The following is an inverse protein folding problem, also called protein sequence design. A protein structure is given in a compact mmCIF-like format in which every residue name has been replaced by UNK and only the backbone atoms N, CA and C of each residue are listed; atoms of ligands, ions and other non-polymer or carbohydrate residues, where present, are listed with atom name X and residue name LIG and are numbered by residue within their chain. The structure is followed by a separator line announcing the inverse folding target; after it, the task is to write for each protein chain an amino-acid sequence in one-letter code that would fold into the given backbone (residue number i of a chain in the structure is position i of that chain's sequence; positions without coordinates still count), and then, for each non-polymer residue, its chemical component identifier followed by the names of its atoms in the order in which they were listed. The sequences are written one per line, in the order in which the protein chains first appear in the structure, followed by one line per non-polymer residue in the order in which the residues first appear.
data_IF_643975922725
#
_entry.id   IF_643975922725
#
_cell.length_a   1.000
_cell.length_b   1.000
_cell.length_c   1.000
_cell.angle_alpha   90.00
_cell.angle_beta   90.00
_cell.angle_gamma   90.00
#
_symmetry.space_group_name_H-M   'P 1'
#
loop_
_entity.id
_entity.type
_entity.pdbx_description
1 polymer ?
#
# COMPACT_ATOMS: atom_id res chain seq x y z
N UNK A 1 19.38 8.84 3.88
CA UNK A 1 17.94 8.98 3.59
C UNK A 1 17.64 9.31 4.43
N UNK A 2 16.65 10.73 3.77
CA UNK A 2 15.71 11.64 5.10
C UNK A 2 14.60 11.37 5.46
N UNK A 3 13.79 11.32 6.35
CA UNK A 3 12.53 11.04 6.91
C UNK A 3 11.47 11.76 7.15
N UNK A 4 10.58 11.80 6.55
CA UNK A 4 9.92 13.20 6.67
C UNK A 4 9.07 12.82 8.27
N UNK A 5 8.48 11.53 8.05
CA UNK A 5 7.77 11.35 9.70
C UNK A 5 8.61 10.10 10.25
N UNK A 6 9.15 10.54 11.50
CA UNK A 6 9.85 9.29 12.59
C UNK A 6 9.33 9.11 13.83
N UNK A 7 8.31 8.13 13.37
CA UNK A 7 7.53 7.51 15.07
C UNK A 7 8.37 6.75 15.95
N UNK A 8 8.62 7.17 17.05
CA UNK A 8 9.73 6.44 18.55
C UNK A 8 8.84 6.14 19.14
N UNK A 9 8.40 4.88 19.94
CA UNK A 9 8.25 3.92 20.69
C UNK A 9 6.44 4.39 21.07
N UNK A 10 5.74 5.11 20.20
CA UNK A 10 4.69 4.84 20.42
C UNK A 10 3.75 4.17 21.03
N UNK A 11 3.26 5.01 22.20
CA UNK A 11 1.89 3.58 22.74
C UNK A 11 0.78 4.10 22.66
N UNK A 12 -0.54 3.28 22.57
CA UNK A 12 -1.40 4.04 23.08
C UNK A 12 -2.69 3.22 24.02
N UNK A 13 -3.37 3.37 24.72
CA UNK A 13 -4.18 2.24 25.45
C UNK A 13 -5.70 3.29 25.69
N UNK A 14 -6.82 3.00 25.46
CA UNK A 14 -8.14 3.30 25.71
C UNK A 14 -8.83 1.87 26.82
N UNK A 15 -8.81 2.75 28.04
CA UNK A 15 -9.18 1.95 29.20
C UNK A 15 -8.03 0.54 29.05
N UNK A 16 -8.65 -0.84 29.23
CA UNK A 16 -7.99 -1.70 29.20
C UNK A 16 -7.71 -2.37 27.58
N UNK A 17 -7.69 -1.32 26.72
CA UNK A 17 -7.64 -1.75 25.51
C UNK A 17 -6.16 -1.48 24.83
N UNK A 18 -5.21 -1.93 24.83
CA UNK A 18 -4.23 -1.39 24.32
C UNK A 18 -4.24 -1.05 22.33
N UNK A 19 -4.08 0.04 22.15
CA UNK A 19 -4.40 0.28 20.83
C UNK A 19 -3.24 0.17 19.73
N UNK A 20 -1.56 0.90 20.44
CA UNK A 20 -0.48 0.73 20.35
C UNK A 20 0.61 0.11 21.20
N UNK A 21 1.22 -0.48 20.79
CA UNK A 21 2.24 -1.00 21.61
C UNK A 21 3.66 -0.75 21.48
N UNK A 22 4.30 -0.16 21.56
CA UNK A 22 5.95 0.38 21.14
C UNK A 22 5.95 0.06 20.01
N UNK A 23 5.13 1.13 18.63
CA UNK A 23 5.40 0.93 17.98
C UNK A 23 6.04 2.08 17.32
N UNK A 24 7.40 1.77 16.08
CA UNK A 24 8.07 2.61 15.80
C UNK A 24 8.49 2.45 14.53
N UNK A 25 8.44 3.23 13.65
CA UNK A 25 7.94 3.05 12.04
C UNK A 25 8.94 4.52 11.84
N UNK A 26 9.78 4.69 10.47
CA UNK A 26 10.45 5.71 9.92
C UNK A 26 10.05 5.62 8.34
N UNK A 27 9.64 6.81 8.02
CA UNK A 27 8.40 6.78 6.27
C UNK A 27 9.76 8.18 6.01
N UNK A 28 10.35 7.54 4.92
CA UNK A 28 11.06 8.34 3.94
C UNK A 28 9.99 9.18 3.12
N UNK A 29 11.23 10.52 2.96
CA UNK A 29 10.42 11.63 2.32
C UNK A 29 10.51 11.47 0.85
N UNK A 30 9.60 11.46 0.28
CA UNK A 30 9.49 11.36 -1.18
C UNK A 30 9.13 10.09 -1.76
N UNK A 31 8.58 9.40 -0.44
CA UNK A 31 8.04 7.82 -0.48
C UNK A 31 6.61 7.32 -0.74
N UNK A 32 6.57 6.47 -1.15
CA UNK A 32 4.93 5.73 -0.65
C UNK A 32 4.93 4.82 0.12
N UNK A 33 4.29 5.00 1.18
CA UNK A 33 4.72 3.85 2.51
C UNK A 33 3.48 3.13 2.98
N UNK A 34 2.99 1.79 2.78
CA UNK A 34 2.19 1.14 3.34
C UNK A 34 1.86 0.88 4.95
N UNK A 35 0.97 1.15 5.15
CA UNK A 35 0.72 1.00 6.55
C UNK A 35 -0.29 -0.32 6.13
N UNK A 36 -0.19 -1.62 6.78
CA UNK A 36 -0.74 -3.18 6.87
C UNK A 36 -1.20 -3.07 7.86
N UNK A 37 -1.79 -4.10 7.99
CA UNK A 37 -2.82 -5.42 8.86
C UNK A 37 -4.04 -5.30 9.25
N UNK A 38 -4.56 -6.33 9.76
CA UNK A 38 -6.45 -6.46 10.27
C UNK A 38 -6.75 -5.42 10.57
N UNK A 39 -8.22 -5.29 10.36
CA UNK A 39 -9.00 -4.53 11.64
C UNK A 39 -9.12 -4.55 12.95
N UNK A 40 -8.67 -3.51 13.55
CA UNK A 40 -8.58 -3.31 14.64
C UNK A 40 -7.11 -3.48 15.39
N UNK A 41 -6.08 -3.86 14.68
CA UNK A 41 -4.74 -4.10 14.69
C UNK A 41 -4.01 -2.45 15.00
N UNK A 42 -4.27 -1.24 15.27
CA UNK A 42 -4.33 -0.22 15.63
C UNK A 42 -3.65 1.11 13.89
N UNK A 43 -3.90 0.57 13.17
CA UNK A 43 -3.70 1.51 11.90
C UNK A 43 -4.17 2.74 12.05
N UNK A 44 -5.21 2.78 12.28
CA UNK A 44 -6.48 4.02 12.29
C UNK A 44 -5.83 4.75 13.84
N UNK A 45 -5.37 4.21 15.03
CA UNK A 45 -4.97 4.99 16.12
C UNK A 45 -4.03 5.52 15.61
N UNK A 46 -2.66 4.73 14.93
CA UNK A 46 -1.27 5.77 14.71
C UNK A 46 -1.91 6.91 13.57
N UNK A 47 -2.74 6.72 12.49
CA UNK A 47 -2.85 7.39 11.88
C UNK A 47 -3.86 8.87 12.83
N UNK A 48 -4.97 8.75 13.22
CA UNK A 48 -5.21 9.73 14.55
C UNK A 48 -4.02 10.29 15.26
N UNK A 49 -3.25 10.01 15.63
CA UNK A 49 -1.59 10.32 16.42
C UNK A 49 -0.55 10.97 15.43
N UNK A 50 -0.68 10.91 13.96
CA UNK A 50 0.22 11.48 13.33
C UNK A 50 -0.73 12.73 12.98
N UNK A 51 -1.74 12.58 12.75
CA UNK A 51 -3.06 14.23 12.22
C UNK A 51 -3.29 14.49 13.80
N UNK A 52 -2.52 14.09 15.15
CA UNK A 52 -2.84 15.30 15.88
C UNK A 52 -4.64 15.03 16.71
N UNK A 53 -5.20 14.16 16.29
CA UNK A 53 -6.54 13.46 16.83
C UNK A 53 -6.74 13.25 17.94
N UNK A 54 -5.36 12.34 18.05
CA UNK A 54 -5.17 12.05 19.28
C UNK A 54 -3.86 11.83 19.86
N UNK A 55 -3.48 11.79 21.26
CA UNK A 55 -1.69 11.60 21.52
C UNK A 55 -1.34 10.50 21.91
N UNK A 56 -0.27 10.07 21.63
CA UNK A 56 0.03 9.12 22.53
C UNK A 56 0.34 8.96 24.16
N UNK A 57 0.32 7.33 24.70
CA UNK A 57 0.46 8.03 26.09
C UNK A 57 2.31 7.90 26.06
N UNK A 58 2.76 7.14 25.62
CA UNK A 58 4.04 7.07 25.28
C UNK A 58 5.10 7.01 23.90
N UNK A 59 6.29 7.55 24.34
CA UNK A 59 6.89 7.51 22.63
C UNK A 59 6.62 9.45 21.91
N UNK A 60 7.00 9.29 20.85
CA UNK A 60 6.99 10.56 20.28
C UNK A 60 6.93 10.43 18.83
N UNK A 61 6.05 11.44 18.11
CA UNK A 61 6.49 11.84 16.73
C UNK A 61 7.28 13.13 16.42
N UNK A 62 7.87 13.12 15.54
CA UNK A 62 8.94 13.75 14.75
C UNK A 62 8.65 14.18 13.04
N UNK A 63 8.13 15.20 12.91
CA UNK A 63 8.06 15.76 11.74
C UNK A 63 9.40 16.33 11.12
N UNK A 64 9.49 15.89 10.10
CA UNK A 64 11.04 16.69 9.22
C UNK A 64 12.10 16.79 10.22
N UNK A 65 12.57 15.75 11.86
CA UNK A 65 13.39 15.55 12.68
C UNK A 65 12.62 16.78 13.75
N UNK A 66 11.46 17.48 13.83
CA UNK A 66 11.05 18.15 14.63
C UNK A 66 9.87 17.81 15.65
N UNK A 67 9.60 18.12 16.69
CA UNK A 67 8.37 17.45 17.69
C UNK A 67 7.12 17.50 16.88
N UNK A 68 6.15 16.60 16.16
CA UNK A 68 5.29 16.87 15.58
C UNK A 68 4.21 18.02 16.36
N UNK A 69 4.09 18.83 15.17
CA UNK A 69 2.69 19.96 16.17
C UNK A 69 2.07 20.76 15.62
N UNK A 70 0.57 21.26 16.03
CA UNK A 70 -0.46 21.69 15.41
C UNK A 70 -0.07 22.26 14.39
N UNK A 71 1.07 23.34 13.77
CA UNK A 71 1.29 23.96 12.94
C UNK A 71 1.66 22.75 11.83
N UNK A 72 2.35 21.71 11.76
CA UNK A 72 2.50 20.91 10.66
C UNK A 72 1.16 20.32 10.23
N UNK A 73 -0.10 20.59 10.89
CA UNK A 73 -1.06 19.85 9.90
C UNK A 73 -1.68 20.41 9.05
N UNK A 74 -0.98 21.93 8.79
CA UNK A 74 -1.42 22.11 7.12
C UNK A 74 -0.81 21.90 6.39
N UNK A 75 0.53 20.91 6.70
CA UNK A 75 1.39 20.60 5.35
C UNK A 75 1.01 18.63 5.70
N UNK A 76 0.26 18.18 6.15
CA UNK A 76 -0.32 16.85 6.37
C UNK A 76 -2.14 17.00 5.62
N UNK A 77 -2.21 16.51 4.43
CA UNK A 77 -3.46 16.01 3.47
C UNK A 77 -3.91 14.46 4.33
N UNK A 78 -5.23 14.53 4.72
CA UNK A 78 -5.15 13.52 5.65
C UNK A 78 -6.96 12.96 5.04
N UNK A 79 -7.10 11.43 3.72
CA UNK A 79 -8.59 11.43 3.32
C UNK A 79 -8.52 9.77 4.06
N UNK A 80 -9.57 9.67 5.10
CA UNK A 80 -10.26 9.25 6.26
C UNK A 80 -11.09 7.65 5.40
N UNK A 81 -11.29 6.58 5.80
CA UNK A 81 -11.97 5.50 5.07
C UNK A 81 -13.55 6.33 5.36
N UNK A 82 -13.80 6.79 6.37
CA UNK A 82 -15.37 7.54 6.72
C UNK A 82 -15.25 8.82 6.05
N UNK A 83 -16.37 9.23 5.41
CA UNK A 83 -16.46 10.38 4.82
C UNK A 83 -16.70 11.75 5.31
N UNK A 84 -16.12 12.20 5.32
CA UNK A 84 -16.14 13.31 6.51
C UNK A 84 -16.43 15.21 5.57
N UNK A 85 -17.15 14.84 4.62
CA UNK A 85 -18.31 15.64 3.72
C UNK A 85 -19.46 16.67 4.39
N UNK A 86 -19.76 17.52 4.72
CA UNK A 86 -21.34 18.11 5.04
C UNK A 86 -22.10 17.44 4.20
N UNK A 87 -23.20 16.93 3.99
CA UNK A 87 -24.13 16.37 3.20
C UNK A 87 -24.92 18.13 2.69
N UNK A 88 -25.39 18.82 3.23
CA UNK A 88 -26.32 19.80 3.05
C UNK A 88 -25.90 20.81 2.10
N UNK A 89 -24.19 21.13 2.12
CA UNK A 89 -23.62 21.83 1.61
C UNK A 89 -23.23 21.49 -0.03
N UNK A 90 -23.47 22.51 -0.51
CA UNK A 90 -22.48 22.39 -2.30
C UNK A 90 -21.47 22.23 -1.70
N UNK A 91 -20.87 21.24 -2.99
CA UNK A 91 -19.82 21.00 -3.78
C UNK A 91 -18.72 22.22 -3.49
N UNK A 92 -18.47 22.91 -4.36
CA UNK A 92 -17.68 23.80 -4.49
C UNK A 92 -18.05 25.03 -3.25
N UNK A 93 -18.86 24.95 -2.35
CA UNK A 93 -19.08 25.92 -0.96
C UNK A 93 -17.91 25.03 -0.59
N UNK A 94 -18.12 23.92 -0.12
CA UNK A 94 -17.63 23.25 0.78
C UNK A 94 -15.94 22.85 0.10
N UNK A 95 -15.35 22.41 -1.16
CA UNK A 95 -14.35 22.56 -1.28
C UNK A 95 -13.60 23.80 -0.90
N UNK A 96 -14.10 24.86 -1.35
CA UNK A 96 -13.46 26.25 -0.99
C UNK A 96 -13.59 26.38 0.47
N UNK A 97 -14.18 26.15 1.28
CA UNK A 97 -14.38 26.35 2.82
C UNK A 97 -12.89 25.17 3.37
N UNK A 98 -12.79 23.85 3.00
CA UNK A 98 -12.19 23.18 3.29
C UNK A 98 -10.38 23.88 2.81
N UNK A 99 -10.50 24.35 1.64
CA UNK A 99 -9.52 24.73 1.12
C UNK A 99 -8.59 26.19 2.33
N UNK A 100 -9.78 26.77 2.97
CA UNK A 100 -9.09 27.86 3.62
C UNK A 100 -8.92 27.43 5.06
N UNK A 101 -9.45 26.25 5.24
CA UNK A 101 -8.89 26.04 6.55
C UNK A 101 -7.79 25.45 6.66
N UNK A 102 -7.20 24.75 5.25
CA UNK A 102 -5.41 24.57 4.93
C UNK A 102 -4.80 25.61 4.59
N UNK A 103 -5.31 26.76 4.62
CA UNK A 103 -4.68 28.17 4.86
C UNK A 103 -4.26 28.65 3.49
N UNK A 104 -4.99 28.20 2.36
CA UNK A 104 -5.30 28.94 1.11
C UNK A 104 -6.12 30.46 1.49
N UNK A 105 -5.66 31.13 0.57
CA UNK A 105 -6.61 32.01 0.21
C UNK A 105 -7.71 31.85 -0.78
N UNK A 106 -8.58 32.73 -1.04
CA UNK A 106 -10.07 32.99 -1.42
C UNK A 106 -10.09 32.33 -2.81
N UNK A 107 -9.18 33.22 -3.28
CA UNK A 107 -8.75 33.78 -5.14
C UNK A 107 -7.78 32.11 -5.00
N UNK A 108 -6.90 31.50 -4.51
CA UNK A 108 -5.93 30.64 -4.73
C UNK A 108 -6.27 29.36 -4.52
N UNK A 109 -7.42 29.09 -3.79
CA UNK A 109 -8.16 28.13 -3.67
C UNK A 109 -8.80 27.75 -4.95
N UNK A 110 -10.35 28.91 -4.97
CA UNK A 110 -10.74 28.93 -6.63
C UNK A 110 -10.03 28.65 -7.72
N UNK A 111 -8.62 28.96 -8.32
CA UNK A 111 -7.72 28.66 -9.33
C UNK A 111 -7.60 26.91 -9.03
N UNK A 112 -6.64 27.03 -7.68
CA UNK A 112 -6.71 24.78 -7.92
C UNK A 112 -8.07 23.98 -8.24
N UNK A 113 -9.10 24.62 -7.73
CA UNK A 113 -10.03 23.89 -7.73
C UNK A 113 -10.55 23.87 -9.27
N UNK A 114 -10.68 25.10 -9.50
CA UNK A 114 -11.04 24.98 -11.70
C UNK A 114 -9.95 23.86 -11.89
N UNK A 115 -8.70 24.21 -11.59
CA UNK A 115 -7.69 22.83 -12.40
C UNK A 115 -8.06 21.39 -11.84
N UNK A 116 -8.46 21.29 -10.80
CA UNK A 116 -9.26 19.70 -10.40
C UNK A 116 -10.07 19.34 -11.40
N UNK A 117 -11.21 20.23 -11.19
CA UNK A 117 -12.53 20.47 -11.19
C UNK A 117 -12.50 19.67 -13.81
N UNK A 118 -12.00 20.31 -14.11
CA UNK A 118 -11.58 19.99 -15.63
C UNK A 118 -10.49 19.13 -15.17
N UNK A 119 -9.82 18.65 -14.52
CA UNK A 119 -8.91 17.59 -14.67
C UNK A 119 -9.89 16.34 -14.47
N UNK A 120 -10.67 16.48 -13.80
CA UNK A 120 -11.63 15.12 -13.46
C UNK A 120 -12.82 15.26 -14.13
N UNK A 121 -13.28 16.06 -15.09
CA UNK A 121 -14.15 16.47 -15.59
C UNK A 121 -15.61 16.77 -15.07
N UNK A 122 -15.25 17.30 -13.95
CA UNK A 122 -16.55 17.59 -13.01
C UNK A 122 -16.87 19.09 -12.55
N UNK A 123 -16.57 19.46 -13.32
CA UNK A 123 -16.98 21.11 -13.19
C UNK A 123 -18.70 21.40 -12.68
N UNK A 124 -19.25 20.25 -13.66
CA UNK A 124 -21.09 20.50 -13.52
C UNK A 124 -21.45 20.21 -12.03
N UNK A 125 -20.97 19.35 -11.25
CA UNK A 125 -21.01 19.10 -9.96
C UNK A 125 -21.22 20.23 -9.02
N UNK A 126 -20.51 21.58 -9.43
CA UNK A 126 -20.23 22.62 -8.31
C UNK A 126 -21.25 23.16 -7.36
N UNK A 127 -22.44 23.15 -8.25
CA UNK A 127 -23.44 23.51 -7.59
C UNK A 127 -24.28 22.40 -6.81
N UNK A 128 -24.05 21.36 -7.12
CA UNK A 128 -24.94 19.84 -6.80
C UNK A 128 -24.49 20.21 -5.49
N UNK A 129 -25.39 19.40 -3.84
CA UNK A 129 -25.28 19.31 -2.77
C UNK A 129 -24.36 17.97 -2.66
N UNK A 130 -23.92 17.59 -1.44
CA UNK A 130 -22.90 16.58 -1.45
C UNK A 130 -23.88 15.61 -1.03
N UNK A 131 -25.13 15.56 -0.65
CA UNK A 131 -25.96 14.34 -0.57
C UNK A 131 -26.54 13.56 -1.96
N UNK A 132 -26.24 14.34 -2.85
CA UNK A 132 -27.11 14.23 -4.40
C UNK A 132 -26.01 13.57 -4.92
N UNK A 133 -24.70 13.52 -4.68
CA UNK A 133 -22.84 12.90 -5.04
C UNK A 133 -23.61 10.85 -5.07
N UNK A 134 -22.82 10.33 -5.78
CA UNK A 134 -23.07 8.61 -5.49
C UNK A 134 -21.33 8.50 -4.92
N UNK A 135 -21.24 7.49 -4.68
CA UNK A 135 -19.93 7.20 -3.47
C UNK A 135 -18.83 7.63 -3.97
N UNK A 136 -18.74 7.38 -5.66
CA UNK A 136 -17.42 7.42 -6.23
C UNK A 136 -17.71 8.97 -6.14
N UNK A 137 -18.67 9.36 -6.70
CA UNK A 137 -18.35 10.86 -6.99
C UNK A 137 -17.59 11.68 -5.66
N UNK A 138 -18.29 11.53 -4.10
CA UNK A 138 -18.29 12.36 -3.09
C UNK A 138 -16.73 12.08 -2.59
N UNK A 139 -15.88 10.76 -2.94
CA UNK A 139 -14.74 10.05 -2.94
C UNK A 139 -13.99 11.01 -3.44
N UNK A 140 -14.07 11.55 -5.05
CA UNK A 140 -13.73 12.11 -6.04
C UNK A 140 -13.52 13.60 -5.23
N UNK A 141 -14.44 14.52 -4.68
CA UNK A 141 -14.41 15.48 -3.86
C UNK A 141 -13.59 15.37 -2.56
N UNK A 142 -13.63 14.28 -1.66
CA UNK A 142 -12.77 14.09 -1.00
C UNK A 142 -11.47 14.09 -1.33
N UNK A 143 -11.00 13.33 -2.31
CA UNK A 143 -9.42 13.00 -2.86
C UNK A 143 -8.75 14.67 -3.00
N UNK A 144 -9.89 15.40 -3.93
CA UNK A 144 -9.73 16.86 -4.50
C UNK A 144 -8.79 17.57 -3.16
N UNK A 145 -9.54 17.94 -2.11
CA UNK A 145 -9.76 18.62 -1.04
C UNK A 145 -9.07 18.20 -0.39
N UNK A 146 -8.06 16.82 -0.15
CA UNK A 146 -7.22 16.48 0.84
C UNK A 146 -6.09 16.55 -0.32
N UNK A 147 -5.67 16.85 -1.43
CA UNK A 147 -4.37 17.45 -2.22
C UNK A 147 -4.49 18.53 -2.48
N UNK A 148 -5.36 19.34 -2.40
CA UNK A 148 -5.68 21.09 -2.69
C UNK A 148 -4.94 21.71 -2.48
N UNK A 149 -4.11 21.95 -1.24
CA UNK A 149 -3.23 22.37 -0.60
C UNK A 149 -1.91 22.46 -0.65
N UNK A 150 -1.48 20.89 -1.29
CA UNK A 150 -0.06 20.66 -1.55
C UNK A 150 0.68 20.21 0.03
N UNK A 151 0.04 19.06 0.32
CA UNK A 151 0.70 19.12 1.82
C UNK A 151 1.99 17.88 1.51
N UNK A 152 2.78 18.20 2.20
CA UNK A 152 4.41 17.49 2.36
C UNK A 152 3.69 15.99 2.63
N UNK A 153 3.24 15.76 3.27
CA UNK A 153 2.71 14.04 3.54
C UNK A 153 1.24 14.34 3.34
N UNK A 154 1.07 13.47 2.59
CA UNK A 154 -0.22 12.49 2.17
C UNK A 154 -1.10 11.41 2.97
N UNK A 155 -1.90 11.19 3.33
CA UNK A 155 -2.62 9.83 4.57
C UNK A 155 -3.59 9.33 3.36
N UNK A 156 -3.52 7.96 3.13
CA UNK A 156 -4.81 8.13 2.22
C UNK A 156 -5.36 6.59 3.33
N UNK A 157 -6.24 6.57 3.87
CA UNK A 157 -6.99 5.42 4.43
C UNK A 157 -8.28 5.01 3.62
N UNK A 158 -7.74 3.91 3.01
CA UNK A 158 -8.71 3.05 2.55
C UNK A 158 -9.14 3.55 0.63
N UNK A 159 -8.29 4.51 -0.12
CA UNK A 159 -8.59 5.49 -0.86
C UNK A 159 -9.47 4.94 -1.85
N UNK A 160 -9.35 3.59 -2.04
CA UNK A 160 -9.87 2.60 -3.46
C UNK A 160 -11.53 2.46 -3.04
N UNK A 161 -11.93 2.49 -1.51
CA UNK A 161 -13.05 1.94 -1.09
C UNK A 161 -14.32 2.81 -1.94
N UNK A 162 -14.83 2.21 -2.34
CA UNK A 162 -16.68 2.69 -2.74
C UNK A 162 -15.96 3.32 -4.46
N UNK A 163 -14.76 3.04 -5.25
CA UNK A 163 -14.35 3.16 -6.63
C UNK A 163 -14.76 2.20 -7.52
N UNK A 164 -15.38 2.09 -9.12
CA UNK A 164 -15.16 1.21 -9.87
C UNK A 164 -13.53 0.95 -10.51
N UNK A 165 -13.07 0.01 -10.80
CA UNK A 165 -11.44 -0.29 -11.57
C UNK A 165 -11.11 0.93 -12.31
N UNK A 166 -12.47 1.66 -13.00
CA UNK A 166 -11.60 2.76 -13.93
C UNK A 166 -10.87 4.05 -12.83
N UNK A 167 -12.03 4.14 -12.79
CA UNK A 167 -12.23 5.33 -11.39
C UNK A 167 -11.24 4.95 -9.92
N UNK A 168 -10.92 3.81 -9.86
CA UNK A 168 -9.39 3.67 -8.72
C UNK A 168 -8.05 3.78 -9.58
N UNK A 169 -8.45 3.53 -11.12
CA UNK A 169 -6.96 3.63 -11.45
C UNK A 169 -6.50 4.94 -11.78
N UNK A 170 -7.24 5.95 -12.14
CA UNK A 170 -7.25 7.92 -11.79
C UNK A 170 -6.73 8.08 -10.81
N UNK A 171 -7.46 7.72 -9.77
CA UNK A 171 -7.26 8.03 -8.38
C UNK A 171 -5.22 7.94 -8.32
N UNK A 172 -4.95 6.27 -8.55
CA UNK A 172 -4.09 5.59 -8.40
C UNK A 172 -2.96 6.38 -9.42
N UNK A 173 -2.86 6.78 -10.58
CA UNK A 173 -2.07 7.91 -11.06
C UNK A 173 -1.67 8.91 -10.58
N UNK A 174 -2.78 9.59 -9.94
CA UNK A 174 -2.68 10.98 -9.43
C UNK A 174 -2.04 10.89 -7.82
N UNK A 175 -2.15 10.06 -7.32
CA UNK A 175 -1.44 9.59 -5.87
C UNK A 175 -0.03 9.56 -6.70
N UNK A 176 0.18 9.07 -7.77
CA UNK A 176 2.02 8.62 -8.11
C UNK A 176 2.88 9.67 -8.69
N UNK A 177 1.62 10.57 -9.45
CA UNK A 177 2.21 11.91 -10.12
C UNK A 177 2.12 12.86 -8.23
N UNK A 178 1.75 13.10 -7.42
CA UNK A 178 1.69 13.60 -6.30
C UNK A 178 2.97 13.27 -5.86
N UNK A 179 3.22 11.87 -5.51
CA UNK A 179 4.78 11.47 -4.96
C UNK A 179 5.97 11.86 -6.17
N UNK A 180 5.89 11.76 -7.17
CA UNK A 180 7.02 12.32 -7.99
C UNK A 180 7.06 14.02 -7.98
N UNK A 181 6.04 14.22 -8.00
CA UNK A 181 6.33 16.13 -7.38
C UNK A 181 6.58 16.51 -6.20
N UNK A 182 6.90 15.43 -5.60
CA UNK A 182 7.71 15.03 -3.70
C UNK A 182 7.18 14.93 -2.76
N UNK A 183 5.83 14.68 -2.91
CA UNK A 183 4.82 14.40 -1.88
C UNK A 183 5.18 12.94 -1.31
N UNK A 184 5.10 12.96 0.26
CA UNK A 184 5.47 11.69 1.32
C UNK A 184 4.12 11.30 1.01
N UNK A 185 3.69 9.80 0.89
CA UNK A 185 2.22 9.34 1.15
C UNK A 185 2.46 7.80 2.32
N UNK A 186 1.55 7.94 3.11
CA UNK A 186 1.09 6.54 3.77
C UNK A 186 -0.12 6.04 3.19
N UNK A 187 -0.25 4.76 2.62
CA UNK A 187 -1.26 4.49 2.30
C UNK A 187 -1.73 2.99 3.13
N UNK A 188 -2.80 3.40 3.78
CA UNK A 188 -3.24 2.12 4.89
C UNK A 188 -4.50 1.75 3.77
N UNK A 189 -4.07 0.36 3.68
CA UNK A 189 -4.46 -0.56 2.83
C UNK A 189 -4.90 -2.20 3.40
N UNK A 190 -5.91 -3.01 3.01
CA UNK A 190 -5.97 -4.35 3.18
C UNK A 190 -6.09 -5.44 1.89
N UNK A 191 -5.89 -4.18 0.78
CA UNK A 191 -5.42 -4.62 -0.62
C UNK A 191 -4.36 -5.08 -0.62
N UNK A 192 -4.02 -6.48 -0.65
CA UNK A 192 -2.72 -6.63 -0.62
C UNK A 192 -1.69 -6.43 -2.42
N UNK A 193 -2.55 -6.66 -3.10
CA UNK A 193 -1.83 -5.73 -4.43
C UNK A 193 -2.00 -4.64 -4.63
N UNK A 194 -2.56 -3.17 -4.18
CA UNK A 194 -2.39 -1.86 -4.23
C UNK A 194 -1.11 -1.84 -3.33
N UNK A 195 -0.46 -2.75 -2.60
CA UNK A 195 0.30 -2.65 -1.76
C UNK A 195 1.58 -2.48 -2.68
N UNK A 196 1.35 -3.95 -3.32
CA UNK A 196 2.63 -4.38 -4.41
C UNK A 196 3.01 -3.06 -5.42
N UNK A 197 1.71 -2.99 -5.78
CA UNK A 197 1.98 -2.20 -7.19
C UNK A 197 2.57 -0.53 -6.47
N UNK A 198 2.14 0.21 -5.72
CA UNK A 198 2.03 1.46 -5.17
C UNK A 198 3.18 1.61 -4.10
N UNK A 199 3.24 0.66 -3.33
CA UNK A 199 4.72 0.91 -1.92
C UNK A 199 5.53 1.10 -2.37
N UNK A 200 6.77 1.60 -2.11
CA UNK A 200 8.09 1.71 -1.58
C UNK A 200 8.43 0.73 -0.53
N UNK A 201 8.08 1.01 0.55
CA UNK A 201 7.79 1.03 1.43
C UNK A 201 7.14 0.39 2.75
N UNK A 202 6.85 -0.90 3.50
CA UNK A 202 5.48 -0.96 4.42
C UNK A 202 6.06 -1.49 5.87
N UNK A 203 4.92 -1.21 6.48
CA UNK A 203 5.05 -1.55 8.02
C UNK A 203 3.91 -2.53 8.06
N UNK A 204 3.98 -3.56 9.05
CA UNK A 204 2.62 -4.46 9.39
C UNK A 204 2.56 -4.55 10.88
N UNK A 205 1.34 -3.68 11.21
CA UNK A 205 0.86 -4.33 12.79
C UNK A 205 -0.17 -5.02 12.99
N UNK A 206 0.35 -6.22 13.79
CA UNK A 206 -0.81 -7.04 14.60
C UNK A 206 -1.01 -6.65 15.92
N UNK A 207 -2.05 -7.30 16.42
CA UNK A 207 -2.01 -6.88 17.80
C UNK A 207 -1.35 -5.98 18.36
N UNK A 208 -1.73 -4.62 18.05
CA UNK A 208 -1.45 -3.82 18.54
C UNK A 208 0.26 -3.39 18.30
N UNK A 209 1.35 -4.48 17.70
CA UNK A 209 2.83 -4.56 17.58
C UNK A 209 3.26 -4.34 16.22
N UNK A 210 4.14 -3.83 15.45
CA UNK A 210 4.75 -3.21 14.65
C UNK A 210 5.58 -5.04 14.61
N UNK A 211 4.88 -5.69 13.68
CA UNK A 211 5.76 -7.43 13.37
C UNK A 211 6.79 -7.13 12.18
N UNK A 212 6.70 -6.40 11.14
CA UNK A 212 7.29 -6.32 9.73
C UNK A 212 7.33 -5.27 9.39
N UNK A 213 8.73 -4.65 9.00
CA UNK A 213 8.63 -3.25 8.51
C UNK A 213 9.65 -3.41 7.57
N UNK A 214 9.93 -2.83 6.45
CA UNK A 214 11.19 -2.25 5.46
C UNK A 214 10.87 -2.56 3.84
N UNK A 215 11.83 -2.25 3.05
CA UNK A 215 11.72 -1.72 1.72
C UNK A 215 10.55 -2.50 0.98
N UNK A 216 9.43 -3.07 0.28
CA UNK A 216 8.43 -4.13 -0.43
C UNK A 216 9.59 -5.31 -0.73
N UNK A 217 10.58 -4.91 -1.74
CA UNK A 217 11.59 -5.38 -2.81
C UNK A 217 12.42 -6.11 -1.37
N UNK A 218 13.60 -5.94 -0.39
CA UNK A 218 13.99 -6.29 0.58
C UNK A 218 13.21 -7.47 1.14
N UNK A 219 12.09 -7.32 1.68
CA UNK A 219 10.60 -8.30 2.06
C UNK A 219 10.96 -9.41 1.56
N UNK A 220 10.52 -8.91 0.07
CA UNK A 220 9.95 -10.18 -1.14
C UNK A 220 11.06 -10.92 -0.93
N UNK A 221 12.40 -10.44 -1.21
CA UNK A 221 14.18 -11.05 -1.44
C UNK A 221 14.19 -11.89 -0.27
N UNK A 222 14.05 -11.34 1.41
CA UNK A 222 14.10 -12.61 2.43
C UNK A 222 12.77 -13.61 2.40
N UNK A 223 11.73 -12.99 1.84
CA UNK A 223 11.19 -14.35 2.24
C UNK A 223 10.94 -15.53 0.75
N UNK A 224 11.65 -14.87 -0.34
CA UNK A 224 11.93 -15.84 -1.18
C UNK A 224 12.64 -17.47 -0.55
N UNK A 225 12.02 -17.95 -1.28
CA UNK A 225 12.57 -19.60 -0.99
C UNK A 225 12.92 -20.32 -2.00
N UNK A 226 14.37 -19.00 -3.06
CA UNK A 226 14.67 -20.07 -3.91
C UNK A 226 14.04 -21.38 -4.96
N UNK A 227 12.25 -21.49 -5.17
CA UNK A 227 11.87 -22.22 -5.94
C UNK A 227 11.31 -21.77 -7.13
N UNK A 228 11.50 -22.04 -8.07
CA UNK A 228 11.20 -22.00 -9.61
C UNK A 228 9.95 -23.16 -10.24
N UNK A 229 8.71 -22.58 -10.89
CA UNK A 229 7.77 -22.67 -11.37
C UNK A 229 8.26 -23.32 -13.09
N UNK A 230 7.92 -24.75 -13.61
CA UNK A 230 8.92 -24.85 -14.68
C UNK A 230 7.64 -25.54 -15.34
N UNK A 231 7.79 -25.24 -17.25
CA UNK A 231 6.92 -25.66 -17.92
C UNK A 231 7.76 -26.65 -18.80
N UNK A 232 7.61 -28.09 -19.25
CA UNK A 232 8.28 -28.63 -20.25
C UNK A 232 7.76 -29.56 -20.93
N UNK A 233 8.14 -29.75 -21.95
CA UNK A 233 7.58 -30.11 -22.68
C UNK A 233 8.65 -31.71 -23.28
N UNK A 234 8.09 -32.83 -22.68
CA UNK A 234 8.84 -34.46 -22.82
C UNK A 234 8.09 -35.31 -23.12
N UNK A 235 8.49 -35.85 -23.99
CA UNK A 235 7.51 -37.43 -23.70
C UNK A 235 8.11 -38.67 -22.35
N UNK A 236 8.64 -38.28 -22.13
CA UNK A 236 8.99 -39.19 -20.55
C UNK A 236 8.79 -38.60 -19.47
N UNK A 237 7.55 -37.68 -19.09
CA UNK A 237 7.12 -36.97 -17.92
C UNK A 237 7.42 -38.04 -16.54
N UNK A 238 6.91 -39.08 -16.82
CA UNK A 238 6.97 -39.87 -15.20
C UNK A 238 8.78 -39.79 -14.85
N UNK A 239 9.21 -40.59 -15.64
CA UNK A 239 11.12 -40.27 -15.56
C UNK A 239 11.41 -39.60 -15.44
N UNK A 240 11.68 -38.10 -15.90
CA UNK A 240 11.85 -36.88 -15.40
C UNK A 240 11.43 -36.40 -14.31
N UNK A 241 10.00 -36.61 -13.52
CA UNK A 241 9.34 -36.39 -12.47
C UNK A 241 10.62 -37.51 -11.20
N UNK A 242 10.81 -38.60 -11.48
CA UNK A 242 11.83 -39.38 -10.71
C UNK A 242 13.17 -38.99 -10.95
N UNK A 243 13.56 -38.50 -11.56
CA UNK A 243 14.97 -38.41 -11.85
C UNK A 243 14.97 -37.09 -10.69
N UNK A 244 14.38 -35.78 -11.00
CA UNK A 244 14.49 -34.82 -10.44
C UNK A 244 14.19 -34.85 -8.98
N UNK A 245 13.21 -35.52 -8.29
CA UNK A 245 12.64 -35.90 -6.67
C UNK A 245 14.27 -36.48 -6.22
N UNK A 246 14.71 -37.16 -7.17
CA UNK A 246 16.09 -37.53 -6.02
C UNK A 246 17.04 -36.58 -5.52
N UNK A 247 16.57 -35.34 -6.83
CA UNK A 247 17.89 -34.23 -6.32
C UNK A 247 17.42 -32.96 -5.46
N UNK A 248 15.51 -32.77 -5.81
CA UNK A 248 15.07 -31.69 -5.62
C UNK A 248 13.72 -31.70 -4.95
N UNK A 249 13.69 -30.79 -3.99
CA UNK A 249 11.93 -30.99 -3.42
C UNK A 249 11.03 -30.13 -4.69
N UNK A 250 10.09 -31.32 -5.10
CA UNK A 250 9.32 -31.13 -5.99
C UNK A 250 8.04 -31.33 -5.96
N UNK A 251 7.27 -30.08 -6.52
CA UNK A 251 5.88 -30.49 -6.32
C UNK A 251 5.21 -30.28 -7.71
N UNK A 252 3.72 -30.90 -8.24
CA UNK A 252 2.53 -30.15 -9.23
C UNK A 252 2.47 -28.74 -9.32
N UNK A 253 2.92 -27.71 -10.01
CA UNK A 253 2.21 -26.75 -10.68
C UNK A 253 1.04 -26.73 -11.09
N UNK A 254 0.29 -25.91 -11.06
CA UNK A 254 -0.66 -25.13 -11.88
C UNK A 254 -0.55 -24.06 -12.35
N UNK A 255 -0.40 -23.49 -13.53
CA UNK A 255 -0.33 -22.32 -14.34
C UNK A 255 -0.87 -22.54 -15.41
N UNK A 256 -1.33 -21.74 -16.12
CA UNK A 256 -1.78 -21.44 -17.34
C UNK A 256 -0.59 -22.12 -18.44
N UNK A 257 -0.93 -22.68 -19.56
CA UNK A 257 -0.49 -22.85 -20.59
C UNK A 257 -1.16 -23.20 -22.14
N UNK A 258 -1.20 -22.79 -22.95
CA UNK A 258 -1.54 -22.93 -24.12
C UNK A 258 -0.93 -24.86 -24.76
N UNK A 259 -0.04 -24.93 -24.65
CA UNK A 259 0.05 -26.84 -24.98
C UNK A 259 0.13 -27.41 -23.47
N UNK A 260 0.45 -28.88 -23.57
CA UNK A 260 0.23 -30.03 -22.82
C UNK A 260 1.78 -30.05 -22.36
N UNK A 261 2.21 -29.67 -20.84
CA UNK A 261 3.36 -29.47 -20.82
C UNK A 261 3.51 -30.23 -19.02
N UNK A 262 4.98 -30.30 -18.73
CA UNK A 262 4.91 -30.98 -17.43
C UNK A 262 5.12 -29.97 -16.55
N UNK A 263 4.06 -29.86 -15.49
CA UNK A 263 4.30 -28.30 -14.44
C UNK A 263 4.79 -28.70 -13.45
N UNK A 264 5.91 -28.27 -13.29
CA UNK A 264 6.56 -28.52 -11.69
C UNK A 264 6.88 -27.56 -11.33
N UNK A 265 7.00 -27.65 -9.67
CA UNK A 265 7.20 -26.51 -8.97
C UNK A 265 8.34 -26.86 -8.19
N UNK A 266 9.31 -26.27 -8.00
CA UNK A 266 10.96 -27.12 -7.77
C UNK A 266 12.01 -26.18 -6.94
N UNK A 267 11.88 -26.89 -5.50
CA UNK A 267 12.62 -25.73 -4.90
C UNK A 267 14.18 -26.25 -4.51
N UNK A 268 15.27 -25.30 -5.39
CA UNK A 268 16.80 -25.79 -4.45
C UNK A 268 16.88 -25.70 -3.64
N UNK A 269 17.95 -26.93 -2.80
CA UNK A 269 18.62 -26.03 -2.17
C UNK A 269 19.43 -24.93 -1.35
N UNK A 270 20.02 -24.05 -1.18
CA UNK A 270 20.40 -22.87 -1.20
C UNK A 270 21.98 -22.69 -1.93
N UNK A 271 22.52 -24.08 -1.83
CA UNK A 271 24.09 -24.19 -2.22
C UNK A 271 23.59 -24.20 -4.13
N UNK A 272 23.12 -25.01 -4.79
CA UNK A 272 22.61 -25.34 -6.26
C UNK A 272 22.33 -24.03 -7.16
N UNK A 273 22.40 -23.71 -7.94
CA UNK A 273 22.30 -22.59 -8.80
C UNK A 273 21.53 -22.90 -9.71
N UNK A 274 20.23 -21.69 -10.01
CA UNK A 274 18.77 -22.22 -10.96
C UNK A 274 19.71 -23.07 -12.95
N UNK A 275 21.37 -21.91 -12.74
CA UNK A 275 21.70 -22.71 -14.34
C UNK A 275 22.08 -24.03 -14.20
N UNK A 276 22.31 -24.92 -13.17
CA UNK A 276 21.74 -26.21 -13.09
C UNK A 276 20.93 -26.73 -13.10
N UNK A 277 19.97 -26.30 -12.39
CA UNK A 277 18.44 -27.05 -12.65
C UNK A 277 18.46 -26.71 -14.48
N UNK A 278 18.28 -25.35 -14.89
CA UNK A 278 17.96 -25.09 -16.60
C UNK A 278 19.00 -26.12 -16.99
N UNK A 279 20.35 -26.34 -17.05
CA UNK A 279 21.33 -27.43 -17.77
C UNK A 279 20.47 -28.81 -17.87
N UNK A 280 20.09 -29.13 -16.21
CA UNK A 280 19.26 -30.74 -16.20
C UNK A 280 18.06 -30.65 -16.82
N UNK A 281 17.72 -29.78 -16.90
CA UNK A 281 16.08 -29.96 -17.72
C UNK A 281 15.99 -29.76 -19.14
N UNK A 282 17.00 -29.00 -19.43
CA UNK A 282 17.45 -28.64 -21.28
C UNK A 282 17.65 -30.71 -21.88
N UNK A 283 18.15 -31.56 -21.06
CA UNK A 283 18.31 -32.89 -21.34
C UNK A 283 17.11 -33.13 -21.09
N UNK A 284 16.34 -32.92 -20.91
CA UNK A 284 15.26 -33.97 -20.56
C UNK A 284 13.86 -33.33 -21.49
N UNK A 285 14.34 -32.34 -22.23
CA UNK A 285 13.35 -31.83 -22.95
C UNK A 285 13.32 -30.13 -23.33
N UNK A 286 12.15 -29.80 -23.67
CA UNK A 286 12.00 -28.58 -24.12
C UNK A 286 11.36 -27.43 -22.98
N UNK A 287 12.27 -27.13 -22.53
CA UNK A 287 11.24 -25.70 -21.51
C UNK A 287 10.91 -24.80 -22.44
N UNK A 288 9.73 -23.93 -22.20
CA UNK A 288 8.92 -23.54 -22.67
C UNK A 288 8.04 -22.78 -21.47
N UNK A 289 8.47 -22.64 -20.31
CA UNK A 289 8.06 -21.94 -19.04
C UNK A 289 9.25 -21.90 -18.12
N UNK A 290 9.94 -20.95 -17.18
CA UNK A 290 10.85 -21.10 -16.24
C UNK A 290 10.68 -19.79 -15.65
N UNK A 291 10.21 -19.79 -14.04
CA UNK A 291 9.73 -18.23 -13.72
C UNK A 291 10.26 -18.97 -12.39
N UNK A 292 10.76 -18.06 -11.10
CA UNK A 292 11.46 -17.86 -9.76
C UNK A 292 10.26 -17.37 -9.52
N UNK A 293 9.49 -18.44 -8.49
CA UNK A 293 8.70 -17.94 -7.47
C UNK A 293 8.79 -17.03 -6.65
N UNK A 294 8.42 -15.74 -6.81
CA UNK A 294 8.63 -14.80 -5.72
C UNK A 294 7.20 -14.52 -4.79
N UNK A 295 7.40 -14.40 -3.64
CA UNK A 295 5.97 -14.53 -2.78
C UNK A 295 5.52 -13.32 -3.13
N UNK A 296 4.09 -12.92 -2.59
CA UNK A 296 3.79 -11.62 -2.94
C UNK A 296 3.52 -11.07 -1.84
N UNK A 297 3.38 -10.46 -1.50
CA UNK A 297 2.98 -9.39 -0.02
C UNK A 297 1.99 -9.94 0.74
N UNK A 298 0.61 -10.35 0.02
CA UNK A 298 -0.43 -11.06 0.72
C UNK A 298 0.17 -12.69 1.24
N UNK A 299 0.65 -13.31 0.41
CA UNK A 299 1.41 -14.58 0.97
C UNK A 299 2.42 -14.22 2.45
N UNK A 300 3.49 -13.33 2.17
CA UNK A 300 3.99 -13.00 3.27
C UNK A 300 3.30 -12.11 4.41
N UNK A 301 2.17 -11.78 4.02
CA UNK A 301 1.11 -11.03 5.23
C UNK A 301 0.61 -12.79 6.08
N UNK A 302 0.41 -13.01 5.32
CA UNK A 302 -0.01 -14.23 6.31
C UNK A 302 0.48 -15.44 6.90
N UNK A 303 2.12 -15.68 6.36
CA UNK A 303 2.46 -16.08 6.75
C UNK A 303 3.44 -15.26 8.25
N UNK A 304 3.45 -14.67 8.17
CA UNK A 304 4.01 -13.24 9.17
C UNK A 304 3.11 -13.55 10.42
N UNK A 305 1.86 -13.29 9.98
CA UNK A 305 0.79 -13.13 11.22
C UNK A 305 0.60 -14.55 11.82
N UNK A 306 0.26 -15.64 11.00
CA UNK A 306 0.68 -16.82 11.63
C UNK A 306 1.72 -17.58 12.31
N UNK A 307 2.95 -17.12 12.02
CA UNK A 307 4.05 -17.11 13.22
C UNK A 307 4.18 -16.40 14.24
N UNK A 308 2.98 -15.38 14.08
CA UNK A 308 2.66 -14.62 15.33
C UNK A 308 1.97 -15.16 16.50
N UNK A 309 0.61 -15.66 16.07
CA UNK A 309 0.15 -16.63 16.58
C UNK A 309 0.08 -17.72 17.60
#
# INVERSE_FOLDING_TARGET
MSYLLDIQNASKQYGDYTALNNVSIQIPQGSIFGLLGPNGAGKTTLIRIINQITIPDKGAVLFEGAPLASNHIRDIGYLPEERGLYKTMKVGEQALYLAQLKGLSKKEAKERLKHWFEKFEIGHWWDKKIQELSKGMAQKIQFIVTVLHRPKLLIFDEPFSGFDPINANVIKDEILLLQKEGATVIFSTHRMESVEELCDNIALIHKSNKILDGSVRDIKRTFKSNTFEIGIVTEQKEQVIQELKQNFILEMADFKTIDDQLKLKITLPKENSSNELVTLLTEKGQIQHFTEVIPSINEIFIQTISSHE
#
